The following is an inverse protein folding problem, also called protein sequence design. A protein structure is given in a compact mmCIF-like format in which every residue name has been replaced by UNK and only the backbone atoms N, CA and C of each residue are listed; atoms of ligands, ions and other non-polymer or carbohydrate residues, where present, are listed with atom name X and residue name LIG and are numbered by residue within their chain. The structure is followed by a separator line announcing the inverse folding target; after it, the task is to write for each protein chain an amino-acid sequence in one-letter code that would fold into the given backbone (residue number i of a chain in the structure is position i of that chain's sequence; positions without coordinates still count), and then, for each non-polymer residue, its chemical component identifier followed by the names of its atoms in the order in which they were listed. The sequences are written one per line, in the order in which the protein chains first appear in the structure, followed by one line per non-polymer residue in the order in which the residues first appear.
data_IF_916407701351
#
_entry.id   IF_916407701351
#
_cell.length_a   1.000
_cell.length_b   1.000
_cell.length_c   1.000
_cell.angle_alpha   90.00
_cell.angle_beta   90.00
_cell.angle_gamma   90.00
#
_symmetry.space_group_name_H-M   'P 1'
#
loop_
_entity.id
_entity.type
_entity.pdbx_description
1 polymer ?
#
# COMPACT_ATOMS: atom_id res chain seq x y z
N UNK A 1 -5.46 2.00 6.54
CA UNK A 1 -4.73 3.93 6.82
C UNK A 1 -5.17 4.34 5.56
N UNK A 2 -5.17 5.47 5.21
CA UNK A 2 -5.42 6.01 4.37
C UNK A 2 -3.62 6.38 3.39
N UNK A 3 -3.60 5.87 2.41
CA UNK A 3 -2.76 6.22 1.27
C UNK A 3 -1.54 7.51 1.57
N UNK A 4 -2.62 8.39 1.55
CA UNK A 4 -1.84 9.46 1.33
C UNK A 4 -0.93 9.91 2.80
N UNK A 5 -1.65 9.68 3.60
CA UNK A 5 -1.01 9.93 5.24
C UNK A 5 -0.29 9.02 5.43
N UNK A 6 0.27 7.71 4.96
CA UNK A 6 1.19 6.98 5.48
C UNK A 6 2.88 7.07 4.39
N UNK A 7 2.64 8.24 3.17
CA UNK A 7 3.75 8.43 2.32
C UNK A 7 4.80 9.57 3.12
N UNK A 8 4.25 10.03 3.90
CA UNK A 8 5.07 10.80 4.55
C UNK A 8 6.00 10.68 6.38
N UNK A 9 5.50 9.49 6.23
CA UNK A 9 6.09 8.79 7.92
C UNK A 9 6.47 7.57 7.26
N UNK A 10 6.64 6.88 5.73
CA UNK A 10 7.52 6.10 5.21
C UNK A 10 8.60 6.01 4.59
N UNK A 11 9.54 5.11 5.21
CA UNK A 11 10.63 4.88 4.19
C UNK A 11 11.00 4.25 3.44
N UNK A 12 12.26 4.32 2.46
CA UNK A 12 12.05 3.69 0.48
C UNK A 12 12.12 2.01 0.78
N UNK A 13 12.48 1.21 2.07
CA UNK A 13 12.03 -0.06 2.09
C UNK A 13 10.49 -0.41 2.59
N UNK A 14 9.73 0.64 2.68
CA UNK A 14 8.33 0.57 3.03
C UNK A 14 7.88 1.00 1.40
N UNK A 15 7.96 1.85 0.93
CA UNK A 15 7.15 1.77 -0.29
C UNK A 15 7.84 0.67 -1.82
N UNK A 16 8.92 0.41 -1.50
CA UNK A 16 9.96 -0.69 -1.93
C UNK A 16 8.37 -2.17 -1.85
N UNK A 17 8.32 -2.48 -0.57
CA UNK A 17 7.49 -3.50 -0.42
C UNK A 17 5.91 -3.61 -0.31
N UNK A 18 5.34 -2.14 -0.31
CA UNK A 18 4.05 -2.10 -0.82
C UNK A 18 4.04 -2.07 -2.68
N UNK A 19 5.16 -1.56 -3.17
CA UNK A 19 4.82 -2.05 -4.59
C UNK A 19 4.90 -3.56 -5.35
N UNK A 20 6.31 -3.94 -4.59
CA UNK A 20 6.02 -5.99 -4.41
C UNK A 20 4.82 -6.16 -4.24
N UNK A 21 4.19 -5.93 -3.65
CA UNK A 21 3.00 -6.72 -2.70
C UNK A 21 1.73 -5.70 -3.37
N UNK A 22 1.77 -4.96 -4.68
CA UNK A 22 0.35 -4.32 -5.00
C UNK A 22 0.72 -5.25 -6.46
N UNK A 23 1.61 -6.04 -6.85
CA UNK A 23 1.66 -6.39 -8.19
C UNK A 23 1.02 -8.22 -8.65
N UNK A 24 -0.17 -7.93 -8.85
CA UNK A 24 -0.96 -9.17 -9.16
C UNK A 24 -2.34 -9.34 -8.77
N UNK A 25 -2.91 -8.65 -8.21
CA UNK A 25 -3.79 -8.18 -7.66
C UNK A 25 -5.28 -8.16 -9.28
N UNK A 26 -6.19 -8.35 -8.81
CA UNK A 26 -7.77 -8.16 -9.91
C UNK A 26 -7.65 -6.60 -9.52
N UNK A 27 -8.33 -6.51 -10.85
CA UNK A 27 -8.69 -4.74 -10.91
C UNK A 27 -9.40 -3.36 -10.35
N UNK A 28 -9.81 -4.22 -9.51
CA UNK A 28 -11.21 -3.79 -7.91
C UNK A 28 -10.38 -3.91 -6.75
N UNK A 29 -8.70 -4.63 -6.54
CA UNK A 29 -8.40 -4.98 -5.20
C UNK A 29 -7.53 -3.88 -5.11
N UNK A 30 -7.72 -2.76 -4.47
CA UNK A 30 -6.98 -1.63 -3.84
C UNK A 30 -6.47 -1.63 -2.74
N UNK A 31 -6.40 -3.04 -2.47
CA UNK A 31 -5.62 -2.94 -0.85
C UNK A 31 -4.07 -3.71 -0.80
N UNK A 32 -3.23 -3.84 -0.27
CA UNK A 32 -1.90 -4.05 0.16
C UNK A 32 -1.98 -4.45 1.52
N UNK A 33 -0.63 -5.35 1.79
CA UNK A 33 -0.28 -5.96 2.95
C UNK A 33 1.37 -5.33 3.34
N UNK A 34 1.30 -3.99 4.16
CA UNK A 34 3.17 -3.86 4.11
C UNK A 34 3.27 -4.05 5.82
N UNK A 35 4.50 -4.74 6.35
CA UNK A 35 4.46 -4.99 7.63
C UNK A 35 3.19 -5.47 8.25
N UNK A 36 2.30 -6.27 7.47
CA UNK A 36 1.12 -6.66 8.73
C UNK A 36 -0.12 -5.65 8.75
N UNK A 37 -0.04 -4.39 8.02
CA UNK A 37 -0.75 -3.77 8.58
C UNK A 37 -1.52 -3.30 6.91
N UNK A 38 -2.85 -3.56 6.49
CA UNK A 38 -3.37 -3.31 5.20
C UNK A 38 -3.97 -2.28 5.05
N UNK A 39 -3.59 -1.50 3.96
CA UNK A 39 -3.42 -0.05 3.43
C UNK A 39 -4.24 -0.43 2.08
N UNK A 40 -4.78 0.60 2.00
CA UNK A 40 -6.61 0.96 0.90
C UNK A 40 -5.82 2.24 0.27
N UNK A 41 -5.12 1.92 -1.12
CA UNK A 41 -5.35 2.80 -1.64
C UNK A 41 -6.74 3.14 -2.60
N UNK A 42 -7.41 3.00 -2.51
CA UNK A 42 -9.13 3.07 -3.45
C UNK A 42 -9.23 4.75 -3.59
N UNK A 43 -9.46 4.88 -4.30
CA UNK A 43 -9.85 6.70 -3.87
C UNK A 43 -10.83 6.59 -3.10
N UNK A 44 -11.04 7.28 -1.96
CA UNK A 44 -12.36 8.08 -1.04
C UNK A 44 -13.17 9.02 -2.12
#
# INVERSE_FOLDING_TARGET
MDFNTIIGDCNISWVEEFYANALGYTEDDYTSTVRGVRVSYAPD
#
